data_IF_080833032969
#
_entry.id   IF_080833032969
#
_cell.length_a   1.000
_cell.length_b   1.000
_cell.length_c   1.000
_cell.angle_alpha   90.00
_cell.angle_beta   90.00
_cell.angle_gamma   90.00
#
_symmetry.space_group_name_H-M   'P 1'
#
loop_
_entity.id
_entity.type
_entity.pdbx_description
1 polymer ?
#
# COMPACT_ATOMS: atom_id res chain seq x y z
N UNK A 1 16.04 -17.16 -37.04
CA UNK A 1 14.60 -16.81 -37.79
C UNK A 1 13.46 -17.33 -36.59
N UNK A 2 12.98 -16.47 -35.59
CA UNK A 2 12.45 -14.93 -35.88
C UNK A 2 12.49 -14.49 -34.02
N UNK A 3 12.87 -13.68 -33.59
CA UNK A 3 12.90 -12.59 -33.49
C UNK A 3 12.30 -11.50 -33.87
N UNK A 4 10.14 -11.77 -33.94
CA UNK A 4 9.43 -10.82 -33.76
C UNK A 4 8.78 -11.38 -33.13
N UNK A 5 8.31 -11.21 -31.66
CA UNK A 5 7.61 -11.71 -31.23
C UNK A 5 7.64 -10.49 -29.73
N UNK A 6 8.78 -9.53 -29.64
CA UNK A 6 8.74 -8.56 -28.57
C UNK A 6 7.51 -7.81 -29.23
N UNK A 7 7.16 -7.23 -29.62
CA UNK A 7 5.70 -6.58 -29.92
C UNK A 7 4.23 -6.43 -29.39
N UNK A 8 4.42 -7.83 -29.23
CA UNK A 8 2.94 -8.04 -28.95
C UNK A 8 2.70 -8.24 -27.06
N UNK A 9 3.42 -8.44 -26.72
CA UNK A 9 3.45 -8.83 -25.34
C UNK A 9 3.23 -6.71 -24.09
N UNK A 10 3.62 -6.16 -24.97
CA UNK A 10 3.10 -4.87 -24.35
C UNK A 10 1.23 -4.90 -24.12
N UNK A 11 0.62 -5.03 -25.05
CA UNK A 11 -0.85 -5.38 -25.12
C UNK A 11 -1.87 -5.79 -24.04
N UNK A 12 -1.05 -7.12 -23.73
CA UNK A 12 -1.94 -7.71 -22.61
C UNK A 12 -1.50 -7.59 -21.46
N UNK A 13 -0.57 -6.77 -20.66
CA UNK A 13 -0.72 -6.57 -19.59
C UNK A 13 -1.70 -6.14 -18.75
N UNK A 14 -2.33 -7.13 -17.87
CA UNK A 14 -3.51 -7.42 -17.50
C UNK A 14 -2.96 -6.59 -15.99
N UNK A 15 -3.63 -5.66 -15.52
CA UNK A 15 -3.69 -5.05 -14.12
C UNK A 15 -3.60 -6.02 -12.74
N UNK A 16 -4.03 -7.38 -13.40
CA UNK A 16 -4.07 -8.17 -12.15
C UNK A 16 -3.37 -9.53 -12.71
N UNK A 17 -2.54 -10.24 -11.99
CA UNK A 17 -1.71 -11.30 -12.15
C UNK A 17 -3.03 -12.33 -12.68
N UNK A 18 -2.50 -13.35 -13.60
CA UNK A 18 -3.15 -14.56 -13.86
C UNK A 18 -3.77 -15.17 -12.48
N UNK A 19 -4.95 -16.26 -12.53
CA UNK A 19 -5.71 -16.68 -11.76
C UNK A 19 -4.51 -18.13 -11.36
N UNK A 20 -4.16 -18.16 -10.31
CA UNK A 20 -3.79 -19.68 -10.70
C UNK A 20 -4.23 -20.35 -9.18
N UNK A 21 -4.49 -21.71 -8.74
CA UNK A 21 -4.93 -22.27 -7.78
C UNK A 21 -4.16 -21.89 -6.75
N UNK A 22 -2.90 -21.15 -6.13
CA UNK A 22 -2.43 -20.55 -4.73
C UNK A 22 -2.51 -19.30 -4.49
N UNK A 23 -3.56 -18.22 -5.71
CA UNK A 23 -3.69 -17.20 -5.21
C UNK A 23 -5.11 -16.59 -4.93
N UNK A 24 -5.05 -15.59 -4.25
CA UNK A 24 -6.44 -15.69 -3.85
C UNK A 24 -7.46 -14.32 -4.98
N UNK A 25 -8.18 -13.57 -4.26
CA UNK A 25 -9.10 -12.23 -5.04
C UNK A 25 -8.36 -11.11 -5.25
N UNK A 26 -7.69 -10.63 -4.49
CA UNK A 26 -7.15 -9.23 -4.31
C UNK A 26 -5.49 -9.56 -5.16
N UNK A 27 -5.40 -9.95 -6.12
CA UNK A 27 -4.20 -10.04 -6.93
C UNK A 27 -3.38 -9.39 -7.94
N UNK A 28 -3.74 -7.78 -7.13
CA UNK A 28 -3.49 -6.47 -8.66
C UNK A 28 -1.46 -6.75 -8.40
N UNK A 29 -1.30 -5.99 -9.30
CA UNK A 29 0.39 -6.19 -9.81
C UNK A 29 1.12 -4.99 -8.71
N UNK A 30 1.74 -5.51 -7.96
CA UNK A 30 2.17 -3.93 -7.19
C UNK A 30 2.74 -2.82 -7.83
N UNK A 31 3.02 -2.86 -8.99
CA UNK A 31 3.71 -1.43 -9.66
C UNK A 31 1.94 -0.85 -10.10
N UNK A 32 1.22 -1.59 -10.77
CA UNK A 32 0.38 -0.94 -11.27
C UNK A 32 -0.25 -0.84 -10.20
N UNK A 33 -0.74 -0.90 -8.73
CA UNK A 33 -1.26 -0.77 -7.71
C UNK A 33 -0.65 1.10 -7.58
N UNK A 34 0.52 1.23 -7.55
CA UNK A 34 1.16 2.25 -6.97
C UNK A 34 0.80 3.07 -8.28
N UNK A 35 1.08 3.07 -9.50
CA UNK A 35 0.64 3.76 -10.31
C UNK A 35 -0.93 4.35 -10.72
N UNK A 36 -1.55 3.50 -9.81
CA UNK A 36 -2.86 3.57 -10.31
C UNK A 36 -3.31 4.39 -8.93
N UNK A 37 -2.80 4.22 -7.86
CA UNK A 37 -3.64 4.92 -6.30
C UNK A 37 -2.77 6.22 -6.67
N UNK A 38 -1.42 6.54 -6.78
CA UNK A 38 -1.34 8.04 -7.37
C UNK A 38 -1.68 8.84 -8.54
N UNK A 39 -2.14 7.90 -9.44
CA UNK A 39 -2.86 8.66 -10.46
C UNK A 39 -4.27 9.59 -9.60
N UNK A 40 -5.05 8.34 -9.39
CA UNK A 40 -6.23 8.43 -8.82
C UNK A 40 -6.12 9.57 -7.47
N UNK A 41 -5.67 9.70 -6.71
CA UNK A 41 -4.89 10.18 -5.55
C UNK A 41 -4.83 11.78 -6.15
N UNK A 42 -3.53 12.00 -7.00
CA UNK A 42 -2.91 13.10 -7.74
C UNK A 42 -4.84 14.23 -8.37
N UNK A 43 -5.67 13.36 -8.78
CA UNK A 43 -6.90 13.59 -9.20
C UNK A 43 -7.54 14.06 -8.70
N UNK A 44 -8.18 13.55 -7.80
CA UNK A 44 -9.27 13.62 -6.97
C UNK A 44 -8.56 14.43 -6.25
N UNK A 45 -7.02 14.84 -5.70
CA UNK A 45 -6.95 16.10 -5.08
C UNK A 45 -6.40 17.59 -5.86
N UNK A 46 -6.05 17.12 -7.51
CA UNK A 46 -6.12 18.32 -8.03
C UNK A 46 -7.73 19.09 -8.18
N UNK A 47 -8.94 18.27 -8.13
CA UNK A 47 -10.23 18.61 -8.50
C UNK A 47 -10.75 18.91 -7.21
N UNK A 48 -10.11 18.50 -5.52
CA UNK A 48 -10.29 19.75 -4.37
C UNK A 48 -9.73 20.68 -4.65
N UNK A 49 -8.34 20.93 -5.32
CA UNK A 49 -7.83 22.11 -4.59
C UNK A 49 -8.32 23.21 -5.89
N UNK A 50 -8.72 22.91 -6.67
CA UNK A 50 -9.38 23.71 -7.47
C UNK A 50 -11.00 23.98 -6.99
N UNK A 51 -12.00 23.20 -6.59
CA UNK A 51 -12.88 23.36 -6.31
C UNK A 51 -12.72 24.37 -5.13
N UNK A 52 -11.90 24.26 -4.32
CA UNK A 52 -11.67 24.96 -2.82
C UNK A 52 -11.06 26.68 -3.38
N UNK A 53 -10.13 26.50 -4.50
CA UNK A 53 -9.53 27.88 -5.11
C UNK A 53 -10.73 28.77 -5.47
N UNK A 54 -11.83 28.36 -6.45
CA UNK A 54 -12.86 28.93 -6.93
C UNK A 54 -13.79 29.19 -5.64
N UNK A 55 -14.03 28.89 -5.00
CA UNK A 55 -14.85 28.50 -3.39
C UNK A 55 -16.34 28.02 -4.51
N UNK A 56 -16.16 27.02 -5.23
CA UNK A 56 -17.61 25.98 -5.63
C UNK A 56 -17.42 25.11 -4.75
N UNK A 57 -17.62 24.65 -3.55
CA UNK A 57 -18.20 23.98 -2.46
C UNK A 57 -19.47 24.70 -1.65
N UNK A 58 -20.82 24.15 -1.82
CA UNK A 58 -21.82 24.03 -1.60
C UNK A 58 -21.61 24.62 0.05
N UNK A 59 -20.80 23.80 0.84
CA UNK A 59 -20.99 24.08 2.48
C UNK A 59 -19.58 23.61 2.59
N UNK A 60 -19.55 23.73 4.03
CA UNK A 60 -17.73 23.26 4.46
C UNK A 60 -17.77 21.66 5.06
N UNK A 61 -19.24 21.23 4.72
CA UNK A 61 -19.54 20.17 5.04
C UNK A 61 -19.00 19.10 3.91
N UNK A 62 -19.49 19.72 2.72
CA UNK A 62 -18.82 18.68 1.57
C UNK A 62 -17.36 18.67 1.00
N UNK A 63 -17.02 20.43 1.31
CA UNK A 63 -15.29 20.54 1.19
C UNK A 63 -14.63 19.34 2.34
N UNK A 64 -14.86 19.01 3.47
CA UNK A 64 -14.17 17.99 4.30
C UNK A 64 -14.31 16.71 3.96
N UNK A 65 -15.46 16.16 3.69
CA UNK A 65 -15.94 14.99 3.33
C UNK A 65 -14.91 14.69 1.59
N UNK A 66 -14.95 15.62 0.70
CA UNK A 66 -14.27 15.34 -0.39
C UNK A 66 -12.57 15.21 -0.23
N UNK A 67 -12.39 16.49 0.55
CA UNK A 67 -10.47 16.26 0.81
C UNK A 67 -10.51 14.41 1.78
N UNK A 68 -11.01 14.79 2.58
CA UNK A 68 -11.09 13.06 2.87
C UNK A 68 -10.81 11.86 2.48
N UNK A 69 -12.05 11.80 1.48
CA UNK A 69 -12.16 10.65 0.81
C UNK A 69 -10.78 10.67 -0.32
N UNK A 70 -10.42 11.99 -0.46
CA UNK A 70 -8.95 12.12 -1.55
C UNK A 70 -7.89 11.20 -0.71
N UNK A 71 -7.43 11.32 0.32
CA UNK A 71 -6.77 11.22 1.49
C UNK A 71 -6.92 9.70 1.50
N UNK A 72 -8.17 9.04 2.19
CA UNK A 72 -8.34 7.63 1.94
C UNK A 72 -8.53 6.73 1.22
N UNK A 73 -8.96 7.07 0.13
CA UNK A 73 -8.60 6.57 -1.47
C UNK A 73 -7.10 6.02 -1.63
N UNK A 74 -6.41 6.72 -1.22
CA UNK A 74 -4.92 7.14 -1.77
C UNK A 74 -4.55 5.68 -0.24
N UNK A 75 -4.56 5.92 0.20
CA UNK A 75 -4.75 5.06 1.76
C UNK A 75 -5.19 3.50 1.00
N UNK A 76 -6.36 3.70 1.02
CA UNK A 76 -6.93 2.21 0.97
C UNK A 76 -6.15 1.42 -0.32
N UNK A 77 -6.12 2.13 -1.25
CA UNK A 77 -5.52 1.75 -2.49
C UNK A 77 -3.96 1.49 -2.18
N UNK A 78 -2.49 2.36 -1.27
CA UNK A 78 -1.84 2.12 -1.29
C UNK A 78 -1.75 0.71 0.21
N UNK A 79 -2.85 0.15 0.56
CA UNK A 79 -2.99 -1.01 1.34
C UNK A 79 -2.62 -2.21 0.33
N UNK A 80 -3.30 -2.12 -0.64
CA UNK A 80 -3.27 -2.82 -2.06
C UNK A 80 -2.16 -3.69 -2.15
N UNK A 81 -1.48 -2.80 -2.33
CA UNK A 81 0.48 -2.94 -2.65
C UNK A 81 1.12 -3.83 -1.67
N UNK A 82 0.75 -3.84 -0.20
CA UNK A 82 1.46 -5.55 0.65
C UNK A 82 0.62 -6.21 0.65
N UNK A 83 -0.48 -6.46 0.23
CA UNK A 83 -1.29 -7.66 -0.11
C UNK A 83 -0.50 -8.45 -1.83
N UNK A 84 -0.53 -6.90 -2.84
CA UNK A 84 -0.33 -7.52 -4.19
C UNK A 84 1.11 -8.42 -3.59
N UNK A 85 1.95 -7.79 -3.15
CA UNK A 85 3.59 -8.65 -2.58
C UNK A 85 3.23 -9.82 -1.85
N UNK A 86 2.35 -9.89 -1.22
CA UNK A 86 2.24 -11.40 -0.79
C UNK A 86 1.92 -12.42 -1.90
N UNK A 87 0.89 -11.54 -2.95
CA UNK A 87 0.59 -12.90 -3.60
C UNK A 87 1.51 -12.64 -4.75
N UNK A 88 2.72 -11.77 -4.97
CA UNK A 88 3.71 -12.10 -6.02
C UNK A 88 5.04 -13.03 -5.41
N UNK A 89 4.79 -13.51 -4.11
CA UNK A 89 5.74 -14.20 -3.51
C UNK A 89 5.30 -15.78 -4.27
N UNK A 90 6.57 -16.72 -5.05
CA UNK A 90 6.02 -17.65 -5.47
C UNK A 90 5.75 -18.56 -4.49
N UNK A 91 4.59 -19.71 -4.01
CA UNK A 91 4.26 -20.28 -2.94
C UNK A 91 4.49 -21.92 -3.05
N UNK A 92 5.00 -22.48 -4.37
CA UNK A 92 5.44 -23.79 -4.07
C UNK A 92 6.74 -24.12 -5.03
N UNK A 93 7.11 -23.55 -6.05
CA UNK A 93 8.64 -24.38 -7.00
C UNK A 93 9.54 -24.18 -6.20
N UNK A 94 9.85 -23.33 -5.40
CA UNK A 94 10.89 -23.91 -4.53
C UNK A 94 10.72 -24.42 -3.16
N UNK A 95 9.32 -25.32 -3.17
CA UNK A 95 9.16 -26.50 -2.42
C UNK A 95 10.26 -27.86 -2.84
N UNK A 96 9.87 -27.98 -4.14
CA UNK A 96 9.41 -29.48 -5.08
C UNK A 96 11.26 -29.64 -4.82
N UNK A 97 12.06 -28.77 -4.06
CA UNK A 97 13.78 -28.89 -4.28
C UNK A 97 13.69 -28.79 -3.00
N UNK A 98 13.53 -28.17 -2.06
CA UNK A 98 13.76 -27.76 -0.53
C UNK A 98 13.15 -28.84 0.19
N UNK A 99 12.71 -30.09 0.17
CA UNK A 99 11.63 -30.94 0.90
C UNK A 99 12.58 -31.91 1.50
N UNK A 100 13.67 -31.25 2.30
CA UNK A 100 14.24 -32.45 2.94
C UNK A 100 15.21 -31.13 4.25
N UNK A 101 14.63 -30.19 4.67
CA UNK A 101 14.38 -29.33 6.28
C UNK A 101 13.54 -28.27 6.50
N UNK A 102 13.27 -28.58 7.52
CA UNK A 102 13.01 -27.52 8.45
C UNK A 102 10.99 -27.46 8.61
N UNK A 103 10.42 -27.61 9.35
CA UNK A 103 9.11 -27.25 10.19
C UNK A 103 8.08 -26.57 9.06
N UNK A 104 7.32 -26.94 9.18
CA UNK A 104 5.91 -26.65 8.64
C UNK A 104 5.66 -25.36 8.97
N UNK A 105 5.77 -24.20 8.44
CA UNK A 105 5.21 -22.86 8.51
C UNK A 105 4.53 -22.70 7.30
N UNK A 106 3.47 -22.75 7.82
CA UNK A 106 2.07 -22.89 7.15
C UNK A 106 1.97 -21.54 6.58
N UNK A 107 2.07 -21.46 4.93
CA UNK A 107 1.54 -20.46 3.90
C UNK A 107 0.46 -19.69 4.86
N UNK A 108 0.00 -17.93 4.89
CA UNK A 108 -0.80 -17.42 5.38
C UNK A 108 -2.19 -18.34 5.01
N UNK A 109 -3.04 -18.39 5.42
CA UNK A 109 -4.63 -18.90 4.93
C UNK A 109 -4.82 -17.52 3.85
N UNK A 110 -4.79 -18.20 2.35
CA UNK A 110 -5.48 -17.01 1.34
C UNK A 110 -6.44 -16.11 2.02
N UNK A 111 -7.48 -16.87 2.03
CA UNK A 111 -9.09 -16.07 2.32
C UNK A 111 -8.53 -15.56 3.48
N UNK A 112 -8.01 -16.15 4.88
CA UNK A 112 -7.96 -14.76 5.96
C UNK A 112 -7.06 -13.39 5.22
N UNK A 113 -6.02 -14.02 4.32
CA UNK A 113 -5.20 -12.26 4.15
C UNK A 113 -6.25 -11.47 3.26
N UNK A 114 -6.86 -12.08 2.09
CA UNK A 114 -7.78 -11.44 1.40
C UNK A 114 -8.46 -10.85 2.37
N UNK A 115 -9.56 -11.53 3.34
CA UNK A 115 -10.26 -10.88 4.71
C UNK A 115 -9.61 -9.85 5.48
N UNK A 116 -8.30 -9.66 5.77
CA UNK A 116 -7.51 -8.33 6.41
C UNK A 116 -7.20 -7.72 5.67
N UNK A 117 -6.79 -7.92 4.16
CA UNK A 117 -7.38 -6.67 3.13
C UNK A 117 -8.56 -5.93 2.65
N UNK A 118 -9.55 -6.47 2.83
CA UNK A 118 -10.56 -5.94 2.57
C UNK A 118 -11.15 -5.20 3.90
N UNK A 119 -10.70 -5.81 5.06
CA UNK A 119 -10.92 -4.86 6.02
C UNK A 119 -10.17 -3.77 6.15
N UNK A 120 -8.98 -3.63 5.96
CA UNK A 120 -7.72 -2.68 5.71
C UNK A 120 -8.19 -1.73 5.14
N UNK A 121 -9.02 -1.88 3.75
CA UNK A 121 -9.49 -0.93 3.13
C UNK A 121 -10.43 -0.15 3.72
N UNK A 122 -11.75 -0.79 3.86
CA UNK A 122 -12.91 -0.08 4.30
C UNK A 122 -13.32 0.05 5.39
N UNK A 123 -12.15 -0.35 6.83
CA UNK A 123 -12.17 0.50 8.31
C UNK A 123 -12.04 1.77 8.27
N UNK A 124 -10.57 2.37 7.63
CA UNK A 124 -10.27 3.87 7.65
C UNK A 124 -11.67 4.69 7.02
N UNK A 125 -11.99 4.04 5.75
CA UNK A 125 -13.25 5.06 5.36
C UNK A 125 -14.43 4.91 5.87
N UNK A 126 -14.72 3.84 6.78
CA UNK A 126 -15.92 3.49 7.35
C UNK A 126 -15.85 4.48 8.74
N UNK A 127 -15.00 4.72 9.28
CA UNK A 127 -14.11 5.20 11.02
C UNK A 127 -14.28 6.81 10.41
N UNK A 128 -13.90 7.28 9.56
CA UNK A 128 -12.60 8.85 8.95
C UNK A 128 -13.74 9.78 8.27
N UNK A 129 -14.86 9.17 7.29
CA UNK A 129 -15.58 9.80 6.80
C UNK A 129 -16.87 10.83 7.94
N UNK A 130 -17.34 9.36 8.77
CA UNK A 130 -18.43 10.38 9.51
C UNK A 130 -17.75 11.20 10.19
N UNK A 131 -16.29 10.94 11.01
CA UNK A 131 -15.64 12.26 12.01
C UNK A 131 -15.56 13.24 10.61
N UNK A 132 -14.85 13.28 9.37
CA UNK A 132 -15.28 14.43 8.35
C UNK A 132 -16.70 15.42 8.21
N UNK A 133 -17.56 14.38 8.58
CA UNK A 133 -19.17 14.70 8.25
C UNK A 133 -19.33 15.42 9.45
N UNK A 134 -19.42 14.87 10.88
CA UNK A 134 -19.81 15.96 12.24
C UNK A 134 -18.73 16.89 11.80
N UNK A 135 -17.19 16.74 11.50
CA UNK A 135 -16.63 18.17 11.88
C UNK A 135 -16.82 18.98 10.60
N UNK A 136 -17.52 18.83 9.75
CA UNK A 136 -17.86 19.98 8.65
C UNK A 136 -19.19 20.39 8.78
N UNK A 137 -20.05 19.64 9.36
CA UNK A 137 -21.73 19.84 10.29
C UNK A 137 -21.23 21.00 11.29
N UNK A 138 -20.19 21.00 12.25
CA UNK A 138 -20.18 21.75 13.27
C UNK A 138 -19.44 23.24 12.35
N UNK A 139 -18.92 23.12 11.76
CA UNK A 139 -18.72 24.40 10.98
C UNK A 139 -19.60 24.69 10.50
N UNK A 140 -20.09 24.63 9.30
CA UNK A 140 -21.34 24.82 8.93
C UNK A 140 -22.63 25.27 9.94
N UNK A 141 -22.73 25.04 10.85
CA UNK A 141 -23.46 25.60 12.42
C UNK A 141 -22.64 26.72 12.80
N UNK A 142 -21.55 27.18 12.47
CA UNK A 142 -20.08 28.04 13.08
C UNK A 142 -20.47 27.36 14.86
N UNK A 143 -20.50 26.03 15.07
CA UNK A 143 -20.00 25.99 15.90
C UNK A 143 -18.43 25.28 16.06
N UNK A 144 -17.31 26.51 16.07
CA UNK A 144 -16.26 26.14 15.91
C UNK A 144 -15.11 24.95 17.13
N UNK A 145 -15.69 25.24 18.32
CA UNK A 145 -15.37 24.66 19.27
C UNK A 145 -15.73 23.47 19.30
N UNK A 146 -16.71 23.18 18.92
CA UNK A 146 -17.07 21.68 18.55
C UNK A 146 -16.32 21.00 17.44
N UNK A 147 -16.56 21.51 16.43
CA UNK A 147 -15.68 21.41 15.05
C UNK A 147 -13.98 21.00 15.31
N UNK A 148 -13.36 21.93 16.42
CA UNK A 148 -12.05 21.96 16.84
C UNK A 148 -11.77 20.53 17.29
N UNK A 149 -12.94 20.42 18.54
CA UNK A 149 -12.74 18.96 19.10
C UNK A 149 -12.82 17.78 18.36
N UNK A 150 -13.87 17.51 17.73
CA UNK A 150 -14.20 16.55 16.24
C UNK A 150 -12.68 16.31 15.39
N UNK A 151 -12.50 17.22 15.04
CA UNK A 151 -10.86 17.64 14.01
C UNK A 151 -9.65 16.92 15.27
N UNK A 152 -9.83 16.99 16.37
CA UNK A 152 -8.85 16.33 16.88
C UNK A 152 -8.84 14.88 17.17
N UNK A 153 -10.33 14.57 17.77
CA UNK A 153 -10.57 13.43 17.38
C UNK A 153 -10.26 12.34 16.25
N UNK A 154 -10.91 13.09 14.84
CA UNK A 154 -10.05 12.76 13.58
C UNK A 154 -8.91 12.45 13.74
N UNK A 155 -7.78 13.07 14.04
CA UNK A 155 -6.18 13.58 13.47
C UNK A 155 -6.04 12.07 14.42
N UNK A 156 -6.61 11.66 15.82
CA UNK A 156 -6.25 10.90 16.62
C UNK A 156 -6.40 9.75 15.66
N UNK A 157 -7.78 9.07 15.58
CA UNK A 157 -8.11 8.01 14.50
C UNK A 157 -7.14 7.47 13.42
N UNK A 158 -6.51 8.74 12.70
CA UNK A 158 -6.01 9.14 11.63
C UNK A 158 -4.86 8.02 11.87
N UNK A 159 -4.06 8.84 12.71
CA UNK A 159 -2.77 8.36 13.47
C UNK A 159 -2.59 6.64 13.79
N UNK A 160 -3.82 6.23 14.33
CA UNK A 160 -3.67 4.95 14.62
C UNK A 160 -4.11 4.07 13.24
N UNK A 161 -4.69 4.65 12.10
CA UNK A 161 -4.78 3.74 10.63
C UNK A 161 -3.48 3.60 10.33
N UNK A 162 -2.59 4.99 10.16
CA UNK A 162 -1.06 5.12 9.63
C UNK A 162 -0.41 4.27 10.47
N UNK A 163 -0.54 3.65 11.95
CA UNK A 163 0.55 3.06 12.47
C UNK A 163 0.30 1.54 12.04
N UNK A 164 -1.04 1.56 11.97
CA UNK A 164 -1.82 -0.21 11.60
C UNK A 164 -1.04 -0.38 10.24
N UNK A 165 -1.18 0.56 9.26
CA UNK A 165 -0.65 0.68 7.63
C UNK A 165 1.18 0.31 7.73
N UNK A 166 1.99 1.22 8.58
CA UNK A 166 2.94 1.04 8.67
C UNK A 166 3.75 -0.92 9.05
N UNK A 167 2.73 -0.91 10.05
CA UNK A 167 2.85 -2.22 10.68
C UNK A 167 3.33 -3.37 9.75
N UNK A 168 1.73 -3.03 8.82
CA UNK A 168 1.20 -4.14 7.68
C UNK A 168 2.20 -4.13 6.75
N UNK A 169 3.31 -3.16 6.06
CA UNK A 169 4.06 -2.72 5.70
C UNK A 169 5.06 -3.26 5.66
N UNK A 170 5.69 -3.28 6.91
CA UNK A 170 7.50 -3.84 7.44
C UNK A 170 7.19 -5.06 7.24
N UNK A 171 5.78 -5.59 8.11
CA UNK A 171 5.57 -6.88 8.57
C UNK A 171 6.21 -7.56 6.80
N UNK A 172 5.12 -7.34 5.95
CA UNK A 172 5.05 -7.80 4.46
C UNK A 172 6.34 -7.81 3.79
N UNK A 173 6.95 -6.90 3.85
CA UNK A 173 7.97 -6.33 3.26
C UNK A 173 9.15 -7.40 3.92
N UNK A 174 9.49 -7.38 5.16
CA UNK A 174 10.29 -8.63 5.74
C UNK A 174 10.41 -9.72 5.50
N UNK A 175 8.97 -10.16 5.31
CA UNK A 175 8.89 -11.33 4.78
C UNK A 175 9.31 -11.44 3.45
N UNK A 176 8.91 -10.55 2.35
CA UNK A 176 9.13 -11.15 0.90
C UNK A 176 10.88 -10.86 0.88
N UNK A 177 11.61 -9.88 1.52
CA UNK A 177 12.51 -9.94 1.50
C UNK A 177 13.79 -11.33 1.87
N UNK A 178 13.36 -11.66 2.85
CA UNK A 178 13.95 -13.02 3.61
C UNK A 178 13.33 -14.13 1.95
N UNK A 179 12.18 -14.06 1.38
CA UNK A 179 11.68 -15.05 0.37
C UNK A 179 12.82 -14.80 -1.20
N UNK A 180 12.93 -13.40 -1.64
CA UNK A 180 13.63 -13.19 -2.64
C UNK A 180 15.02 -13.33 -2.22
N UNK A 181 15.25 -13.52 -1.05
CA UNK A 181 17.47 -13.62 -0.49
C UNK A 181 17.29 -15.04 -0.61
N UNK A 182 16.84 -15.74 -0.08
CA UNK A 182 16.57 -17.40 0.02
C UNK A 182 16.49 -17.76 -1.41
N UNK A 183 15.62 -17.53 -2.46
CA UNK A 183 15.64 -17.89 -3.71
C UNK A 183 17.03 -17.28 -4.42
N UNK A 184 17.52 -16.43 -4.29
CA UNK A 184 19.20 -15.50 -4.74
C UNK A 184 19.68 -16.63 -4.66
N UNK A 185 19.84 -16.71 -3.32
CA UNK A 185 20.89 -17.93 -2.58
C UNK A 185 20.98 -18.89 -3.33
N UNK A 186 19.37 -19.72 -3.61
CA UNK A 186 19.52 -21.26 -4.30
C UNK A 186 19.88 -21.16 -5.80
N UNK A 187 19.72 -20.13 -6.38
CA UNK A 187 20.24 -19.88 -7.54
C UNK A 187 21.26 -19.50 -7.85
N UNK A 188 22.10 -19.03 -6.63
CA UNK A 188 23.98 -18.69 -6.39
C UNK A 188 24.20 -20.45 -6.51
N UNK A 189 23.45 -21.26 -5.55
CA UNK A 189 24.32 -22.39 -5.58
C UNK A 189 24.17 -23.72 -6.63
N UNK A 190 22.62 -23.27 -7.18
CA UNK A 190 22.94 -24.18 -8.79
C UNK A 190 23.67 -23.41 -9.62
N UNK A 191 23.80 -22.29 -10.00
CA UNK A 191 25.41 -21.33 -10.64
C UNK A 191 26.45 -21.99 -10.64
N UNK A 192 26.85 -22.20 -9.25
CA UNK A 192 27.87 -22.98 -8.95
C UNK A 192 28.43 -24.21 -9.77
N UNK A 193 27.07 -24.87 -9.63
CA UNK A 193 27.11 -26.38 -9.75
C UNK A 193 27.08 -26.64 -11.18
N UNK A 194 26.17 -25.73 -11.83
CA UNK A 194 25.97 -26.16 -13.41
C UNK A 194 26.85 -24.70 -14.56
N UNK A 195 27.18 -23.70 -14.05
CA UNK A 195 28.00 -23.01 -14.85
C UNK A 195 27.57 -22.45 -16.29
N UNK A 196 26.19 -22.01 -15.88
CA UNK A 196 25.26 -21.18 -16.91
C UNK A 196 25.33 -19.83 -16.77
N UNK A 197 25.83 -19.12 -18.06
CA UNK A 197 25.51 -17.78 -17.97
C UNK A 197 24.40 -17.19 -18.03
N UNK A 198 23.38 -17.96 -18.08
CA UNK A 198 21.81 -17.38 -17.55
C UNK A 198 21.66 -17.50 -16.42
N UNK A 199 22.14 -18.03 -15.64
CA UNK A 199 21.42 -18.14 -13.89
C UNK A 199 22.40 -16.88 -13.93
N UNK A 200 23.31 -16.82 -13.91
CA UNK A 200 24.12 -15.01 -13.13
C UNK A 200 23.79 -14.07 -13.86
N UNK A 201 23.00 -14.04 -14.92
CA UNK A 201 22.21 -12.52 -15.63
C UNK A 201 21.43 -13.12 -14.44
N UNK A 202 20.54 -13.99 -14.76
CA UNK A 202 19.09 -13.94 -13.55
C UNK A 202 19.34 -13.64 -12.19
N UNK A 203 20.63 -13.98 -11.54
CA UNK A 203 20.66 -13.55 -9.96
C UNK A 203 21.19 -12.49 -10.05
N UNK A 204 21.86 -11.57 -11.07
CA UNK A 204 22.25 -10.18 -11.15
C UNK A 204 20.71 -9.19 -11.65
N UNK A 205 19.72 -9.97 -12.08
CA UNK A 205 19.14 -8.67 -12.43
C UNK A 205 18.07 -9.19 -10.92
N UNK A 206 17.93 -9.86 -10.49
CA UNK A 206 17.00 -10.22 -9.11
C UNK A 206 17.36 -9.48 -8.14
N UNK A 207 19.07 -9.76 -7.87
CA UNK A 207 19.46 -8.51 -6.97
C UNK A 207 19.22 -7.04 -7.21
N UNK A 208 19.40 -7.12 -8.45
CA UNK A 208 19.02 -5.64 -9.24
C UNK A 208 17.49 -4.59 -8.37
N UNK A 209 16.47 -5.83 -8.66
CA UNK A 209 15.27 -5.55 -8.45
C UNK A 209 14.89 -5.27 -7.09
N UNK A 210 15.52 -6.55 -6.02
CA UNK A 210 15.56 -6.45 -5.05
C UNK A 210 15.84 -5.15 -4.19
N UNK A 211 17.09 -4.26 -4.59
CA UNK A 211 17.48 -3.13 -4.50
C UNK A 211 16.64 -2.09 -4.29
N UNK A 212 15.95 -2.11 -5.67
CA UNK A 212 15.01 -0.90 -6.45
C UNK A 212 13.70 -0.94 -5.25
N UNK A 213 13.23 -2.02 -5.04
CA UNK A 213 12.21 -2.15 -4.42
C UNK A 213 12.44 -1.95 -2.64
N UNK A 214 13.86 -2.25 -2.22
CA UNK A 214 14.21 -1.82 -1.02
C UNK A 214 13.90 0.07 -0.52
N UNK A 215 14.25 0.09 -1.98
CA UNK A 215 14.46 2.12 -2.13
C UNK A 215 13.08 2.31 -1.72
N UNK A 216 12.39 1.97 -2.93
CA UNK A 216 11.07 2.33 -2.60
C UNK A 216 10.07 2.24 -1.68
N UNK A 217 10.31 0.93 -0.55
CA UNK A 217 9.57 0.97 0.47
C UNK A 217 10.14 1.82 1.86
N UNK A 218 11.30 1.62 1.23
CA UNK A 218 12.16 2.87 2.30
C UNK A 218 11.79 3.77 2.32
N UNK A 219 11.52 4.71 0.84
CA UNK A 219 10.80 5.86 1.07
C UNK A 219 9.28 6.05 1.10
N UNK A 220 8.53 5.14 0.83
CA UNK A 220 7.66 5.60 1.86
C UNK A 220 7.21 4.82 3.41
N UNK A 221 8.49 4.02 3.58
CA UNK A 221 7.86 4.46 5.26
C UNK A 221 8.34 5.56 6.03
N UNK A 222 9.62 6.23 5.42
CA UNK A 222 10.24 7.71 5.63
C UNK A 222 8.99 8.44 5.34
N UNK A 223 8.29 9.17 4.49
CA UNK A 223 7.47 9.50 4.20
C UNK A 223 5.95 9.54 5.00
N UNK A 224 5.67 8.63 5.04
CA UNK A 224 4.67 7.81 6.31
C UNK A 224 4.76 8.07 7.75
N UNK A 225 6.54 8.10 7.70
CA UNK A 225 6.79 8.03 9.59
C UNK A 225 6.79 10.04 9.45
N UNK A 226 7.32 10.49 8.86
CA UNK A 226 7.01 12.15 8.78
C UNK A 226 6.29 12.85 8.74
N UNK A 227 5.05 12.27 8.23
CA UNK A 227 3.39 12.69 8.21
C UNK A 227 3.15 12.31 9.59
N UNK A 228 3.16 10.96 9.92
CA UNK A 228 2.75 10.95 11.78
C UNK A 228 3.22 11.72 12.37
N UNK A 229 4.22 11.95 12.37
CA UNK A 229 5.14 13.44 13.64
C UNK A 229 4.11 14.44 13.17
N UNK A 230 3.87 14.56 11.74
CA UNK A 230 2.79 16.37 11.31
C UNK A 230 1.93 16.32 12.12
N UNK A 231 1.15 14.94 11.86
CA UNK A 231 -0.14 14.75 12.27
C UNK A 231 -0.63 14.46 14.16
N UNK A 232 0.32 14.18 14.48
CA UNK A 232 0.64 13.66 16.15
C UNK A 232 1.12 15.01 16.58
N UNK A 233 1.90 15.61 16.22
CA UNK A 233 2.22 17.51 16.66
C UNK A 233 1.32 18.16 16.62
N UNK A 234 0.09 18.46 15.13
CA UNK A 234 -1.14 18.94 14.87
C UNK A 234 -1.66 18.64 16.21
N UNK A 235 -2.46 17.32 15.66
CA UNK A 235 -3.50 17.00 17.38
C UNK A 235 -3.04 17.48 18.89
N UNK A 236 -1.60 17.12 18.83
CA UNK A 236 -1.49 16.97 20.44
C UNK A 236 -0.74 18.42 20.81
N UNK A 237 -0.10 19.22 19.89
CA UNK A 237 0.45 20.73 20.21
C UNK A 237 -0.33 21.77 20.34
N UNK A 238 -1.47 21.68 19.12
CA UNK A 238 -2.56 22.22 19.09
C UNK A 238 -3.90 22.81 20.27
N UNK A 239 -3.60 21.63 21.17
CA UNK A 239 -4.35 21.40 22.38
C UNK A 239 -3.85 22.68 23.87
N UNK A 240 -2.28 23.05 23.47
CA UNK A 240 -1.91 24.01 24.52
C UNK A 240 -2.07 25.68 24.18
N UNK A 241 -2.22 25.87 23.07
CA UNK A 241 -2.45 27.16 22.75
C UNK A 241 -4.03 27.96 22.78
N UNK A 242 -5.01 27.46 22.99
CA UNK A 242 -6.28 27.28 23.39
C UNK A 242 -6.80 26.91 24.63
N UNK A 243 -6.09 26.81 25.60
CA UNK A 243 -6.60 26.50 26.98
C UNK A 243 -5.77 27.81 27.83
#
# INVERSE_FOLDING_TARGET
MVLLESGNCILKQSFWLSSTRERGYLRPKPQEVIHTTTIIFNLFHVIHILMVLFDAYPNFTMAEIVQDLSRELAIGLALIYPISITYTTPTKESKNELTNNSNNKSSPNRYIADIIGFLLLISPISTLLPLAWITGHYVDINDLDKANSTRRIHNLVWVIWVMIFLISLIYNWYKLFIIIWNHIKALKRKEIVSGTSDMQWTVSTLRRAAIYLCLAISSLVIIMTIFLIMSFTYGYFHLSSTL
#
